data_IF_885549828049
#
_entry.id   IF_885549828049
#
_cell.length_a   1.000
_cell.length_b   1.000
_cell.length_c   1.000
_cell.angle_alpha   90.00
_cell.angle_beta   90.00
_cell.angle_gamma   90.00
#
_symmetry.space_group_name_H-M   'P 1'
#
loop_
_entity.id
_entity.type
_entity.pdbx_description
1 polymer ?
#
# COMPACT_ATOMS: atom_id res chain seq x y z
N UNK A 1 -11.79 36.85 -14.53
CA UNK A 1 -10.25 36.20 -15.08
C UNK A 1 -10.32 35.20 -14.61
N UNK A 2 -10.77 34.06 -16.24
CA UNK A 2 -10.51 32.25 -15.83
C UNK A 2 -8.89 32.18 -15.96
N UNK A 3 -8.95 31.97 -15.02
CA UNK A 3 -6.97 31.71 -14.74
C UNK A 3 -6.16 30.53 -15.48
N UNK A 4 -5.92 30.83 -16.75
CA UNK A 4 -5.30 29.90 -18.12
C UNK A 4 -4.63 28.82 -17.55
N UNK A 5 -5.40 27.83 -17.77
CA UNK A 5 -5.31 25.76 -17.20
C UNK A 5 -3.91 25.80 -18.05
N UNK A 6 -2.31 25.74 -16.91
CA UNK A 6 -1.66 25.12 -17.02
C UNK A 6 -1.64 23.41 -17.44
N UNK A 7 -0.94 23.35 -18.78
CA UNK A 7 -0.36 22.18 -19.56
C UNK A 7 -0.61 21.12 -18.46
N UNK A 8 -1.10 19.65 -18.29
CA UNK A 8 -0.27 18.86 -17.59
C UNK A 8 -0.05 17.07 -18.12
N UNK A 9 0.56 16.31 -17.58
CA UNK A 9 0.47 15.17 -18.34
C UNK A 9 -0.50 14.09 -17.77
N UNK A 10 -1.45 13.98 -16.92
CA UNK A 10 -2.38 13.44 -16.41
C UNK A 10 -4.02 13.78 -17.56
N UNK A 11 -4.58 12.44 -17.39
CA UNK A 11 -5.30 11.89 -18.40
C UNK A 11 -6.83 11.71 -17.53
N UNK A 12 -7.53 12.07 -17.65
CA UNK A 12 -8.03 12.98 -19.13
C UNK A 12 -7.04 14.52 -19.30
N UNK A 13 -7.31 14.60 -20.35
CA UNK A 13 -6.29 16.36 -20.35
C UNK A 13 -7.10 17.75 -19.83
N UNK A 14 -8.14 17.63 -20.05
CA UNK A 14 -9.54 18.76 -19.98
C UNK A 14 -9.41 18.86 -17.74
N UNK A 15 -8.68 17.63 -17.37
CA UNK A 15 -8.45 17.66 -15.38
C UNK A 15 -8.84 19.03 -15.25
N UNK A 16 -9.18 19.36 -14.32
CA UNK A 16 -9.59 20.61 -13.55
C UNK A 16 -7.84 20.78 -12.85
N UNK A 17 -7.20 21.37 -13.15
CA UNK A 17 -5.65 21.33 -11.59
C UNK A 17 -5.54 22.73 -11.49
N UNK A 18 -5.70 23.71 -10.70
CA UNK A 18 -5.85 24.86 -10.75
C UNK A 18 -4.48 25.37 -10.20
N UNK A 19 -3.92 26.09 -9.95
CA UNK A 19 -2.22 26.32 -9.75
C UNK A 19 -1.47 24.57 -9.96
N UNK A 20 -1.74 23.62 -10.41
CA UNK A 20 -0.57 22.97 -10.79
C UNK A 20 0.63 22.97 -10.86
N UNK A 21 1.71 22.52 -10.61
CA UNK A 21 2.75 22.34 -10.83
C UNK A 21 3.81 21.07 -11.57
N UNK A 22 4.10 20.98 -12.05
CA UNK A 22 4.89 20.28 -12.64
C UNK A 22 5.68 19.32 -11.59
N UNK A 23 5.83 17.98 -12.10
CA UNK A 23 7.65 17.25 -11.07
C UNK A 23 8.35 17.72 -11.17
N UNK A 24 9.36 18.24 -10.60
CA UNK A 24 10.42 19.18 -10.07
C UNK A 24 11.52 18.07 -10.06
N UNK A 25 11.57 16.96 -9.40
CA UNK A 25 12.46 15.94 -8.87
C UNK A 25 12.47 15.32 -10.06
N UNK A 26 13.63 14.13 -11.16
CA UNK A 26 14.01 13.30 -11.70
C UNK A 26 13.33 12.37 -10.84
N UNK A 27 12.30 11.31 -12.29
CA UNK A 27 11.61 10.35 -11.74
C UNK A 27 12.70 9.35 -11.79
N UNK A 28 13.89 9.09 -11.86
CA UNK A 28 14.82 8.04 -11.31
C UNK A 28 14.95 8.43 -9.43
N UNK A 29 15.21 9.80 -9.26
CA UNK A 29 14.88 10.17 -8.32
C UNK A 29 14.51 9.86 -7.04
N UNK A 30 12.64 9.59 -7.81
CA UNK A 30 11.89 9.82 -6.80
C UNK A 30 11.67 8.12 -6.51
N UNK A 31 12.13 7.17 -7.62
CA UNK A 31 12.25 5.79 -7.56
C UNK A 31 13.17 5.07 -6.72
N UNK A 32 14.20 6.12 -6.72
CA UNK A 32 15.54 5.56 -6.28
C UNK A 32 15.58 6.15 -5.17
N UNK A 33 14.81 7.17 -4.25
CA UNK A 33 14.81 7.36 -2.81
C UNK A 33 13.41 6.36 -1.96
N UNK A 34 12.51 6.24 -2.54
CA UNK A 34 11.77 5.47 -2.81
C UNK A 34 12.31 3.91 -2.16
N UNK A 35 12.92 3.06 -3.27
CA UNK A 35 13.94 1.86 -3.62
C UNK A 35 14.83 1.79 -2.47
N UNK A 36 15.77 3.06 -2.09
CA UNK A 36 16.21 3.05 -0.80
C UNK A 36 16.26 3.11 0.31
N UNK A 37 14.79 3.35 0.86
CA UNK A 37 14.03 4.23 2.08
C UNK A 37 13.26 2.40 1.77
N UNK A 38 12.62 1.95 1.34
CA UNK A 38 11.86 0.68 1.42
C UNK A 38 13.26 -0.95 1.72
N UNK A 39 14.07 -0.66 1.07
CA UNK A 39 15.36 -1.77 1.41
C UNK A 39 15.83 -1.33 2.97
N UNK A 40 15.72 -0.25 3.25
CA UNK A 40 16.19 0.42 4.46
C UNK A 40 15.57 0.03 5.43
N UNK A 41 14.37 -0.12 5.43
CA UNK A 41 13.12 -0.40 6.18
C UNK A 41 13.14 -2.31 6.48
N UNK A 42 13.23 -2.99 5.22
CA UNK A 42 13.56 -4.15 5.24
C UNK A 42 14.43 -4.84 5.75
N UNK A 43 15.38 -4.10 5.67
CA UNK A 43 16.95 -4.86 6.64
C UNK A 43 16.67 -4.27 7.57
N UNK A 44 16.68 -3.22 8.17
CA UNK A 44 16.60 -2.82 9.54
C UNK A 44 15.23 -4.01 10.19
N UNK A 45 14.24 -4.33 9.80
CA UNK A 45 13.24 -5.20 10.44
C UNK A 45 13.91 -6.71 10.36
N UNK A 46 14.74 -7.07 9.69
CA UNK A 46 15.51 -8.47 8.98
C UNK A 46 16.59 -8.35 10.02
N UNK A 47 17.43 -7.75 10.82
CA UNK A 47 18.34 -7.48 11.63
C UNK A 47 17.91 -7.72 12.72
N UNK A 48 16.70 -6.68 12.90
CA UNK A 48 16.18 -6.68 14.76
C UNK A 48 15.31 -7.98 14.32
N UNK A 49 14.59 -8.70 14.32
CA UNK A 49 13.97 -10.19 13.90
C UNK A 49 15.24 -11.20 14.23
N UNK A 50 16.36 -11.07 13.67
CA UNK A 50 17.29 -11.90 13.76
C UNK A 50 17.70 -11.98 15.22
N UNK A 51 17.96 -11.36 16.03
CA UNK A 51 18.46 -10.98 17.40
C UNK A 51 17.61 -11.73 18.35
N UNK A 52 16.33 -12.61 17.84
CA UNK A 52 15.65 -13.64 18.30
C UNK A 52 16.01 -15.28 17.31
N UNK A 53 16.71 -16.17 18.38
CA UNK A 53 17.13 -17.62 17.28
C UNK A 53 16.02 -18.08 17.71
N UNK A 54 14.96 -17.89 18.28
CA UNK A 54 13.48 -19.16 18.24
C UNK A 54 12.43 -18.70 16.82
N UNK A 55 12.55 -17.55 16.20
CA UNK A 55 11.79 -17.10 15.21
C UNK A 55 12.38 -17.64 13.93
N UNK A 56 11.08 -18.34 13.28
CA UNK A 56 11.22 -18.32 11.86
C UNK A 56 11.21 -17.89 10.54
N UNK A 57 12.31 -18.26 10.21
CA UNK A 57 12.11 -17.34 8.73
C UNK A 57 10.79 -17.06 8.48
N UNK A 58 10.09 -17.64 8.06
CA UNK A 58 8.72 -16.93 7.31
C UNK A 58 8.13 -15.65 8.59
N UNK A 59 8.11 -15.77 9.50
CA UNK A 59 7.63 -14.68 10.78
C UNK A 59 8.69 -13.45 10.50
N UNK A 60 9.64 -13.93 10.32
CA UNK A 60 11.09 -12.45 9.76
C UNK A 60 10.67 -11.49 8.72
N UNK A 61 10.05 -12.95 7.65
CA UNK A 61 9.80 -12.37 6.25
C UNK A 61 8.57 -11.31 6.50
N UNK A 62 7.51 -12.17 7.00
CA UNK A 62 6.32 -11.68 7.49
C UNK A 62 6.52 -10.00 8.10
N UNK A 63 7.19 -9.81 9.32
CA UNK A 63 7.52 -9.13 9.85
C UNK A 63 8.15 -7.72 8.93
N UNK A 64 8.89 -8.15 7.78
CA UNK A 64 9.48 -7.56 7.06
C UNK A 64 8.11 -6.59 6.19
N UNK A 65 7.58 -7.55 5.43
CA UNK A 65 6.40 -7.10 4.59
C UNK A 65 5.64 -5.90 5.18
N UNK A 66 5.38 -6.52 6.51
CA UNK A 66 4.59 -6.31 7.08
C UNK A 66 4.77 -4.29 7.84
N UNK A 67 6.45 -4.19 7.93
CA UNK A 67 6.67 -3.07 8.54
C UNK A 67 6.63 -2.14 7.34
N UNK A 68 6.94 -2.42 6.06
CA UNK A 68 7.06 -1.96 4.42
C UNK A 68 5.79 -1.64 4.43
N UNK A 69 4.80 -2.08 4.44
CA UNK A 69 3.23 -1.94 3.90
C UNK A 69 2.72 -1.20 4.73
N UNK A 70 3.21 -1.04 6.18
CA UNK A 70 2.57 -0.55 7.20
C UNK A 70 3.08 1.22 7.11
N UNK A 71 4.44 1.23 7.33
CA UNK A 71 5.06 2.48 6.32
C UNK A 71 4.26 3.11 5.04
N UNK A 72 4.24 2.43 4.17
CA UNK A 72 3.49 2.93 3.07
C UNK A 72 2.44 3.98 3.24
N UNK A 73 1.59 2.61 3.78
CA UNK A 73 -0.13 3.40 3.98
C UNK A 73 -0.56 4.30 4.52
N UNK A 74 0.67 4.29 5.80
CA UNK A 74 0.86 5.49 6.82
C UNK A 74 1.41 6.72 5.83
N UNK A 75 2.79 6.88 5.71
CA UNK A 75 3.54 8.11 5.09
C UNK A 75 2.91 8.52 3.77
N UNK A 76 3.55 7.50 2.86
CA UNK A 76 2.71 7.98 1.32
C UNK A 76 1.31 8.02 1.10
N UNK A 77 0.33 7.01 1.42
CA UNK A 77 -1.29 6.83 0.82
C UNK A 77 -1.59 8.09 2.61
N UNK A 78 -1.40 7.76 3.61
CA UNK A 78 -1.76 8.81 4.88
C UNK A 78 -1.26 10.77 4.05
N UNK A 79 0.36 11.24 3.56
CA UNK A 79 0.22 12.33 2.89
C UNK A 79 -0.92 12.62 1.87
N UNK A 80 -1.10 11.79 1.10
CA UNK A 80 -1.75 11.22 -0.43
C UNK A 80 -3.09 12.05 0.29
N UNK A 81 -3.66 11.49 1.19
CA UNK A 81 -5.09 11.58 1.87
C UNK A 81 -5.58 13.02 2.76
N UNK A 82 -4.37 13.51 3.45
CA UNK A 82 -4.16 14.71 4.10
C UNK A 82 -3.35 15.68 3.56
N UNK A 83 -3.00 15.50 1.89
CA UNK A 83 -2.63 16.75 1.76
C UNK A 83 -3.30 16.64 0.43
N UNK A 84 -4.77 16.91 0.17
CA UNK A 84 -5.19 17.40 -1.06
C UNK A 84 -4.94 18.24 -2.23
N UNK A 85 -3.66 18.73 -1.76
CA UNK A 85 -3.66 20.05 -2.82
C UNK A 85 -2.34 19.59 -3.18
N UNK A 86 -1.54 18.44 -3.21
CA UNK A 86 -0.27 18.32 -3.15
C UNK A 86 0.29 18.44 -4.88
N UNK A 87 -0.61 18.69 -5.64
CA UNK A 87 -0.15 19.34 -6.69
C UNK A 87 0.22 20.46 -7.10
N UNK A 88 -0.18 21.47 -6.56
CA UNK A 88 0.60 22.78 -5.73
C UNK A 88 1.84 23.00 -5.40
N UNK A 89 2.35 21.98 -4.65
CA UNK A 89 3.92 22.43 -4.08
C UNK A 89 4.94 22.62 -5.26
N UNK A 90 5.42 24.13 -4.36
CA UNK A 90 6.49 24.44 -5.07
C UNK A 90 7.85 23.92 -4.48
N UNK A 91 8.33 23.34 -3.16
CA UNK A 91 8.84 23.09 -2.88
C UNK A 91 9.68 21.92 -2.97
N UNK A 92 9.42 21.05 -3.88
CA UNK A 92 9.93 19.82 -4.42
C UNK A 92 10.20 18.75 -3.14
N UNK A 93 9.12 19.24 -2.56
CA UNK A 93 8.79 18.14 -1.10
C UNK A 93 8.55 16.93 -1.37
N UNK A 94 9.53 15.41 -1.14
CA UNK A 94 9.42 14.39 -1.63
C UNK A 94 8.25 13.57 -2.05
N UNK A 95 7.32 13.77 -0.83
CA UNK A 95 6.11 12.96 -1.13
C UNK A 95 4.92 14.09 -1.68
N UNK A 96 4.81 15.19 -2.04
CA UNK A 96 4.04 15.94 -3.19
C UNK A 96 4.41 15.46 -4.48
N UNK A 97 6.19 15.24 -4.51
CA UNK A 97 6.55 14.81 -5.60
C UNK A 97 6.75 13.23 -5.94
N UNK A 98 6.43 11.88 -5.33
CA UNK A 98 5.95 10.69 -5.73
C UNK A 98 4.39 11.26 -6.05
N UNK A 99 3.86 11.55 -5.58
CA UNK A 99 2.05 11.69 -5.85
C UNK A 99 2.15 12.33 -7.12
N UNK A 100 2.71 13.14 -7.38
CA UNK A 100 2.20 13.53 -8.34
C UNK A 100 3.08 13.09 -9.95
N UNK A 101 4.38 12.11 -9.49
CA UNK A 101 4.61 11.30 -10.41
C UNK A 101 3.74 9.77 -10.87
N UNK A 102 3.41 8.91 -9.35
CA UNK A 102 2.29 8.39 -9.54
C UNK A 102 1.35 8.63 -10.23
N UNK A 103 0.67 9.84 -10.00
CA UNK A 103 -0.55 10.21 -11.06
C UNK A 103 -0.59 9.98 -12.55
N UNK A 104 0.68 10.03 -12.72
CA UNK A 104 0.97 9.93 -14.09
C UNK A 104 0.78 8.28 -14.89
N UNK A 105 0.59 7.56 -13.66
CA UNK A 105 0.21 6.08 -13.72
C UNK A 105 -1.22 6.20 -13.72
N UNK A 106 -1.60 6.87 -12.44
CA UNK A 106 -3.07 6.71 -12.21
C UNK A 106 -3.94 8.14 -11.85
N UNK A 107 -3.98 9.16 -12.98
CA UNK A 107 -4.54 10.01 -12.71
C UNK A 107 -5.69 10.38 -11.96
N UNK A 108 -6.51 9.33 -11.54
CA UNK A 108 -7.26 9.53 -10.28
C UNK A 108 -6.91 10.10 -8.97
N UNK A 109 -5.48 9.81 -8.66
CA UNK A 109 -5.22 10.48 -7.76
C UNK A 109 -5.11 11.71 -7.24
N UNK A 110 -4.41 12.41 -8.42
CA UNK A 110 -4.34 13.80 -8.66
C UNK A 110 -5.83 14.42 -8.88
N UNK A 111 -6.73 13.44 -9.65
CA UNK A 111 -8.06 14.09 -9.87
C UNK A 111 -9.04 14.04 -8.55
N UNK A 112 -8.00 13.32 -7.06
CA UNK A 112 -9.01 13.11 -6.39
C UNK A 112 -9.99 12.53 -6.41
N UNK A 113 -9.90 11.46 -7.17
CA UNK A 113 -11.40 10.58 -7.29
C UNK A 113 -11.71 9.83 -6.12
N UNK A 114 -13.15 9.97 -5.61
CA UNK A 114 -14.13 9.00 -4.41
C UNK A 114 -13.57 7.89 -3.88
N UNK A 115 -13.64 7.02 -4.62
CA UNK A 115 -12.92 5.61 -4.45
C UNK A 115 -11.95 5.28 -4.37
N UNK A 116 -10.84 6.40 -5.33
CA UNK A 116 -9.30 6.21 -4.62
C UNK A 116 -9.39 6.82 -3.29
N UNK A 117 -9.23 7.96 -2.58
CA UNK A 117 -9.87 8.73 -1.79
C UNK A 117 -9.98 7.57 -0.50
N UNK A 118 -11.17 7.19 -0.34
CA UNK A 118 -12.00 5.77 0.18
C UNK A 118 -11.55 4.95 0.75
N UNK A 119 -10.89 4.05 -0.70
CA UNK A 119 -9.79 3.25 -0.07
C UNK A 119 -8.64 3.46 0.25
N UNK A 120 -7.80 4.73 0.34
CA UNK A 120 -6.49 4.97 0.45
C UNK A 120 -6.88 6.08 1.96
N UNK A 121 -7.83 6.31 2.22
CA UNK A 121 -8.43 6.48 3.41
C UNK A 121 -8.17 5.71 4.75
N UNK A 122 -8.71 4.88 3.87
CA UNK A 122 -9.08 3.27 4.88
C UNK A 122 -7.82 2.72 5.28
N UNK A 123 -7.12 2.76 4.08
CA UNK A 123 -5.59 1.78 3.93
C UNK A 123 -4.56 2.67 4.99
N UNK A 124 -4.32 4.07 4.61
CA UNK A 124 -3.78 4.98 5.68
C UNK A 124 -3.96 4.96 7.34
N UNK A 125 -5.52 4.93 7.92
CA UNK A 125 -5.54 5.13 8.98
C UNK A 125 -6.24 3.94 9.66
N UNK A 126 -6.21 2.18 8.96
CA UNK A 126 -6.51 1.44 9.60
C UNK A 126 -5.37 0.06 9.65
N UNK A 127 -5.27 -0.07 7.91
CA UNK A 127 -4.44 -1.19 7.48
C UNK A 127 -2.82 -0.65 7.64
N UNK A 128 -2.65 0.32 7.70
CA UNK A 128 -1.18 0.39 8.38
C UNK A 128 -0.85 0.59 9.60
N UNK A 129 -1.46 1.29 10.68
CA UNK A 129 -1.56 0.68 11.70
C UNK A 129 -1.33 -0.38 12.15
N UNK A 130 -2.81 -1.00 11.61
CA UNK A 130 -2.92 -2.69 11.53
C UNK A 130 -1.51 -3.51 11.66
N UNK A 131 -0.73 -3.38 10.34
CA UNK A 131 0.25 -3.95 9.87
C UNK A 131 1.65 -3.93 11.27
N UNK A 132 1.46 -2.52 11.33
CA UNK A 132 2.59 -2.24 12.86
C UNK A 132 2.34 -3.07 13.61
N UNK A 133 0.75 -3.09 14.03
CA UNK A 133 0.40 -4.11 15.34
C UNK A 133 0.45 -5.73 14.92
N UNK A 134 0.78 -5.86 13.52
CA UNK A 134 0.95 -7.29 13.11
C UNK A 134 2.43 -7.89 13.13
N UNK A 135 3.44 -6.49 13.27
CA UNK A 135 4.75 -6.74 13.55
C UNK A 135 5.07 -6.96 14.61
N UNK A 136 4.16 -5.96 15.65
CA UNK A 136 4.09 -6.22 17.23
C UNK A 136 3.72 -7.68 17.46
N UNK A 137 2.43 -8.30 16.89
CA UNK A 137 2.14 -9.00 17.40
C UNK A 137 2.93 -10.33 17.13
N UNK A 138 3.67 -10.56 15.65
CA UNK A 138 4.52 -11.82 15.48
C UNK A 138 5.90 -11.50 16.55
N UNK A 139 6.18 -10.06 16.39
CA UNK A 139 7.47 -10.38 17.19
C UNK A 139 7.12 -10.84 18.91
N UNK A 140 5.87 -10.60 19.26
CA UNK A 140 5.66 -11.09 20.96
C UNK A 140 4.64 -12.53 21.13
N UNK A 141 4.89 -13.36 19.77
CA UNK A 141 3.51 -14.20 19.78
C UNK A 141 2.53 -14.42 20.15
N UNK A 142 1.73 -12.81 19.94
CA UNK A 142 0.49 -12.62 20.40
C UNK A 142 -0.47 -14.04 19.85
N UNK A 143 -1.44 -14.12 20.47
CA UNK A 143 -2.46 -14.92 19.83
C UNK A 143 -3.64 -14.50 18.85
N UNK A 144 -3.62 -13.22 18.61
CA UNK A 144 -4.42 -12.68 17.54
C UNK A 144 -3.39 -12.59 16.39
N UNK A 145 -2.55 -12.64 16.34
CA UNK A 145 -1.40 -12.64 15.30
C UNK A 145 -1.74 -13.00 13.80
N UNK A 146 -2.46 -14.17 13.84
CA UNK A 146 -2.85 -14.61 12.51
C UNK A 146 -4.61 -14.14 11.91
N UNK A 147 -5.28 -13.59 13.18
CA UNK A 147 -6.28 -13.65 12.78
C UNK A 147 -6.53 -11.87 12.06
N UNK A 148 -5.19 -11.01 12.79
CA UNK A 148 -4.72 -9.86 12.38
C UNK A 148 -4.36 -9.59 11.01
N UNK A 149 -3.26 -10.54 11.06
CA UNK A 149 -2.88 -10.46 9.36
C UNK A 149 -4.02 -11.10 8.29
N UNK A 150 -4.72 -12.27 9.04
CA UNK A 150 -5.95 -12.82 7.73
C UNK A 150 -6.50 -11.19 7.51
N UNK A 151 -7.32 -10.23 8.14
CA UNK A 151 -8.05 -9.18 8.07
C UNK A 151 -7.47 -8.35 7.43
N UNK A 152 -5.93 -8.04 7.41
CA UNK A 152 -5.81 -7.02 6.84
C UNK A 152 -5.30 -7.82 5.64
N UNK A 153 -4.73 -8.87 5.13
CA UNK A 153 -5.14 -9.02 4.21
C UNK A 153 -5.93 -9.19 2.88
N UNK A 154 -7.18 -9.29 3.69
CA UNK A 154 -8.59 -9.53 3.12
C UNK A 154 -9.03 -7.80 2.62
N UNK A 155 -8.63 -6.89 3.80
CA UNK A 155 -8.48 -5.11 3.83
C UNK A 155 -7.85 -4.90 2.33
N UNK A 156 -6.40 -5.49 2.06
CA UNK A 156 -6.17 -4.98 1.04
C UNK A 156 -6.09 -5.68 -0.47
N UNK A 157 -7.17 -6.73 -0.26
CA UNK A 157 -7.42 -7.29 -1.14
C UNK A 157 -8.81 -6.91 -2.03
N UNK A 158 -9.64 -6.43 -0.81
CA UNK A 158 -10.85 -5.95 -1.45
C UNK A 158 -10.74 -4.27 -1.69
N UNK A 159 -9.78 -3.77 -0.87
CA UNK A 159 -9.45 -2.29 -1.58
C UNK A 159 -8.60 -2.38 -2.79
N UNK A 160 -7.95 -3.52 -3.23
CA UNK A 160 -7.42 -3.66 -4.48
C UNK A 160 -8.49 -4.01 -5.67
N UNK A 161 -9.28 -5.21 -5.49
CA UNK A 161 -10.23 -4.75 -6.22
C UNK A 161 -11.14 -3.96 -6.47
N UNK A 162 -11.60 -3.07 -5.43
CA UNK A 162 -11.79 -1.63 -6.06
C UNK A 162 -11.28 -0.90 -6.70
N UNK A 163 -10.17 -0.61 -6.41
CA UNK A 163 -9.26 0.07 -7.35
C UNK A 163 -9.33 -0.08 -8.74
N UNK A 164 -9.25 -1.29 -9.26
CA UNK A 164 -9.24 -2.03 -10.31
C UNK A 164 -10.61 -2.25 -10.86
N UNK A 165 -11.40 -2.84 -10.24
CA UNK A 165 -13.13 -2.41 -10.85
C UNK A 165 -13.38 -1.04 -11.24
N UNK A 166 -13.03 0.21 -10.13
CA UNK A 166 -13.41 1.78 -10.25
C UNK A 166 -12.89 2.27 -11.51
N UNK A 167 -11.54 1.56 -12.01
CA UNK A 167 -10.62 2.32 -13.12
C UNK A 167 -11.34 1.36 -14.37
N UNK A 168 -11.93 0.24 -14.61
CA UNK A 168 -12.89 -0.26 -15.34
C UNK A 168 -13.88 0.21 -16.19
N UNK A 169 -14.57 0.71 -14.88
CA UNK A 169 -15.98 1.06 -15.25
C UNK A 169 -15.98 2.70 -15.08
N UNK A 170 -14.98 3.29 -14.80
CA UNK A 170 -14.42 4.85 -15.68
C UNK A 170 -13.93 4.74 -16.77
N UNK A 171 -13.97 3.20 -17.64
CA UNK A 171 -13.28 3.66 -18.93
C UNK A 171 -11.94 3.27 -19.36
N UNK A 172 -10.97 2.97 -18.10
CA UNK A 172 -9.91 2.72 -18.23
C UNK A 172 -9.06 3.79 -18.89
N UNK A 173 -9.35 5.09 -18.59
CA UNK A 173 -8.65 6.08 -19.58
C UNK A 173 -8.33 7.16 -18.61
N UNK A 174 -7.19 6.98 -17.63
CA UNK A 174 -6.53 7.95 -16.61
C UNK A 174 -4.81 7.51 -16.80
N UNK A 175 -4.09 6.83 -17.42
CA UNK A 175 -2.93 6.60 -17.78
C UNK A 175 -2.02 7.72 -18.51
N UNK A 176 -0.94 8.07 -18.44
CA UNK A 176 -0.63 9.23 -19.31
C UNK A 176 0.29 8.54 -20.59
N UNK A 177 0.31 7.37 -20.20
CA UNK A 177 1.39 6.45 -20.81
C UNK A 177 1.25 4.66 -20.66
N UNK A 178 1.96 4.09 -22.19
CA UNK A 178 1.45 2.36 -21.49
C UNK A 178 2.61 2.24 -20.58
N UNK A 179 3.60 3.03 -20.84
CA UNK A 179 4.57 2.75 -19.64
C UNK A 179 3.86 3.04 -18.59
N UNK A 180 3.49 3.97 -17.98
CA UNK A 180 2.62 4.43 -16.62
C UNK A 180 1.76 3.23 -16.44
N UNK A 181 1.36 3.22 -17.36
CA UNK A 181 0.11 1.69 -17.40
C UNK A 181 0.50 0.53 -16.44
N UNK A 182 1.42 -0.64 -17.55
CA UNK A 182 1.81 -1.17 -16.89
C UNK A 182 3.03 -1.37 -15.57
N UNK A 183 3.78 -0.71 -15.64
CA UNK A 183 5.03 -0.01 -14.69
C UNK A 183 4.48 0.56 -13.80
N UNK A 184 3.36 1.33 -13.47
CA UNK A 184 2.88 1.57 -11.98
C UNK A 184 1.58 0.77 -11.65
N UNK A 185 0.83 1.54 -12.60
CA UNK A 185 -0.48 0.95 -12.04
C UNK A 185 -0.66 -0.87 -12.60
N UNK A 186 0.11 -1.80 -12.98
CA UNK A 186 -0.44 -2.94 -12.55
C UNK A 186 0.67 -3.63 -12.24
N UNK A 187 1.81 -3.20 -12.50
CA UNK A 187 2.49 -4.07 -11.46
C UNK A 187 3.09 -3.58 -10.28
N UNK A 188 2.94 -2.50 -10.04
CA UNK A 188 3.29 -2.25 -8.45
C UNK A 188 1.84 -2.53 -7.57
N UNK A 189 1.11 -2.50 -8.28
CA UNK A 189 -0.26 -3.23 -7.71
C UNK A 189 -0.68 -4.30 -7.18
N UNK A 190 0.21 -5.37 -8.40
CA UNK A 190 0.03 -6.89 -8.01
C UNK A 190 0.91 -7.33 -6.64
N UNK A 191 1.59 -6.82 -6.49
CA UNK A 191 2.09 -7.25 -4.96
C UNK A 191 1.25 -6.97 -3.56
N UNK A 192 0.50 -5.99 -3.30
CA UNK A 192 -1.20 -6.01 -2.80
C UNK A 192 -2.34 -6.71 -3.18
N UNK A 193 -1.90 -8.02 -4.73
CA UNK A 193 -2.89 -9.06 -4.90
C UNK A 193 -2.28 -10.30 -3.99
N UNK A 194 -0.77 -10.45 -4.69
CA UNK A 194 -0.13 -11.70 -4.54
C UNK A 194 -0.04 -11.57 -3.12
N UNK A 195 1.07 -11.00 -2.78
CA UNK A 195 1.26 -11.74 -1.15
C UNK A 195 0.32 -11.30 -0.27
N UNK A 196 -0.67 -10.19 -0.26
CA UNK A 196 -1.73 -11.22 0.59
C UNK A 196 -2.61 -12.35 0.57
N UNK A 197 -2.69 -13.08 -0.77
CA UNK A 197 -3.68 -13.47 -1.25
C UNK A 197 -2.53 -15.17 -0.41
N UNK A 198 -1.44 -15.04 -0.68
CA UNK A 198 -0.22 -16.10 0.11
C UNK A 198 -0.41 -15.66 1.96
N UNK A 199 -0.90 -14.58 2.49
CA UNK A 199 -0.92 -14.72 3.76
C UNK A 199 -1.84 -14.81 4.12
N UNK A 200 -3.32 -14.57 4.04
CA UNK A 200 -4.18 -15.14 3.77
C UNK A 200 -4.65 -16.46 3.58
N UNK A 201 -4.26 -17.55 3.00
CA UNK A 201 -4.34 -18.82 2.25
C UNK A 201 -3.39 -19.50 4.05
N UNK A 202 -2.44 -18.91 4.46
CA UNK A 202 -1.17 -19.07 5.39
C UNK A 202 -2.43 -19.46 6.64
N UNK A 203 -2.44 -17.85 7.22
CA UNK A 203 -3.53 -17.92 8.01
C UNK A 203 -4.45 -18.51 8.19
N UNK A 204 -5.14 -18.42 7.12
CA UNK A 204 -6.38 -19.95 7.45
C UNK A 204 -5.97 -21.00 7.71
N UNK A 205 -4.85 -21.93 6.96
CA UNK A 205 -4.51 -23.12 7.16
C UNK A 205 -4.42 -23.17 8.17
N UNK A 206 -3.44 -21.88 9.05
CA UNK A 206 -3.05 -22.18 10.88
C UNK A 206 -4.43 -21.73 11.57
N UNK A 207 -5.04 -21.12 11.60
CA UNK A 207 -6.08 -21.31 12.06
C UNK A 207 -7.68 -22.47 12.38
N UNK A 208 -7.08 -23.02 11.22
CA UNK A 208 -8.38 -24.53 10.33
C UNK A 208 -7.70 -25.46 11.48
N UNK A 209 -6.14 -25.57 11.96
CA UNK A 209 -5.47 -26.53 12.31
C UNK A 209 -5.30 -26.08 13.46
N UNK A 210 -5.43 -25.47 14.24
CA UNK A 210 -5.07 -24.89 15.35
C UNK A 210 -6.82 -25.47 15.88
N UNK A 211 -8.22 -24.85 15.31
CA UNK A 211 -9.42 -25.56 15.95
C UNK A 211 -9.48 -27.27 16.00
N UNK A 212 -8.81 -27.69 14.93
CA UNK A 212 -8.82 -29.38 14.45
C UNK A 212 -8.11 -29.75 16.12
N UNK A 213 -6.93 -29.35 16.48
CA UNK A 213 -6.31 -29.67 17.47
C UNK A 213 -6.84 -29.45 18.62
N UNK A 214 -7.46 -28.64 18.93
CA UNK A 214 -8.46 -28.28 19.83
C UNK A 214 -10.15 -29.14 19.99
N UNK A 215 -10.35 -29.78 19.10
CA UNK A 215 -11.50 -30.82 18.60
C UNK A 215 -11.30 -32.19 19.47
N UNK A 216 -9.54 -32.50 18.67
CA UNK A 216 -8.70 -33.38 19.13
C UNK A 216 -8.87 -33.77 20.61
N UNK A 217 -8.02 -33.20 21.13
CA UNK A 217 -8.21 -32.82 22.23
C UNK A 217 -9.35 -33.36 23.79
N UNK A 218 -10.14 -32.74 23.43
CA UNK A 218 -11.49 -32.62 23.84
C UNK A 218 -12.44 -34.31 23.78
N UNK A 219 -11.84 -34.62 22.46
CA UNK A 219 -12.34 -35.81 22.57
C UNK A 219 -11.44 -36.88 23.40
N UNK A 220 -10.26 -36.65 23.66
CA UNK A 220 -9.31 -37.63 24.07
C UNK A 220 -9.31 -37.42 25.27
N UNK A 221 -9.81 -36.22 26.32
CA UNK A 221 -10.26 -36.10 27.58
C UNK A 221 -11.51 -36.31 28.41
N UNK A 222 -12.62 -36.98 27.04
CA UNK A 222 -14.01 -37.69 27.36
C UNK A 222 -13.71 -39.14 27.36
#
# INVERSE_FOLDING_TARGET
MEATQSPHPYVPRDLKLPGYVPVLLPQLTILGVYGIASVLVVTFIWFISGRSPKRSTVDRVLMCWWAFTGLTHMILEGYFVFSPEFYKDKSAFYLSEVWKEYSKGDSRYVGRDSAILAVEGLTAVLEGPASLLAVYAIAKGKSYSYILQFAISLGQLYGTAVYFITALLEGDNFAASPLYYYAYYVVLNSFWIVIPTAISVRCWKKMCAAFNSQGQKKVKSR
#
